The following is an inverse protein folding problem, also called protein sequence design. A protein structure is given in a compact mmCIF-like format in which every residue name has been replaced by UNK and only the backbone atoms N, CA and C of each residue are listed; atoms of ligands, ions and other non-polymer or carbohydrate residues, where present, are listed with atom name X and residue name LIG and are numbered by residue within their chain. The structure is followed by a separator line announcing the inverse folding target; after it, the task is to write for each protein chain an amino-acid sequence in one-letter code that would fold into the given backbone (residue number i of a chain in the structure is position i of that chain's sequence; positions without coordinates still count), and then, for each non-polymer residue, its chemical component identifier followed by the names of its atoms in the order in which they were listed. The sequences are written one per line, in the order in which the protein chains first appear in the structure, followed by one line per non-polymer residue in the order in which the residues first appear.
data_IF_316841468300
#
_entry.id   IF_316841468300
#
_cell.length_a   1.000
_cell.length_b   1.000
_cell.length_c   1.000
_cell.angle_alpha   90.00
_cell.angle_beta   90.00
_cell.angle_gamma   90.00
#
_symmetry.space_group_name_H-M   'P 1'
#
loop_
_entity.id
_entity.type
_entity.pdbx_description
1 polymer ?
#
# COMPACT_ATOMS: atom_id res chain seq x y z
N UNK A 1 -6.71 1.27 -27.30
CA UNK A 1 -5.76 0.66 -26.72
C UNK A 1 -5.82 1.90 -25.38
N UNK A 2 -6.23 1.51 -23.87
CA UNK A 2 -6.36 2.11 -22.85
C UNK A 2 -4.78 1.13 -22.42
N UNK A 3 -3.97 2.18 -22.78
CA UNK A 3 -2.53 2.35 -21.97
C UNK A 3 -2.80 3.09 -20.68
N UNK A 4 -3.19 2.57 -20.23
CA UNK A 4 -3.43 2.22 -18.58
C UNK A 4 -2.06 2.74 -17.60
N UNK A 5 -1.78 3.39 -18.21
CA UNK A 5 0.41 4.12 -17.82
C UNK A 5 -0.56 4.76 -16.20
N UNK A 6 -1.68 4.24 -15.51
CA UNK A 6 -1.87 4.65 -14.26
C UNK A 6 -1.51 3.40 -13.22
N UNK A 7 -0.57 2.78 -13.65
CA UNK A 7 0.32 1.98 -12.90
C UNK A 7 -0.33 2.33 -11.37
N UNK A 8 -0.50 1.35 -10.70
CA UNK A 8 -1.00 1.63 -9.22
C UNK A 8 -0.12 0.44 -8.42
N UNK A 9 1.34 1.23 -7.78
CA UNK A 9 2.20 0.20 -7.62
C UNK A 9 1.71 0.27 -6.00
N UNK A 10 1.84 -1.11 -5.28
CA UNK A 10 1.88 -1.36 -4.45
C UNK A 10 3.31 -1.49 -3.37
N UNK A 11 3.11 -1.04 -2.20
CA UNK A 11 4.81 -1.55 -1.00
C UNK A 11 4.13 -2.15 -0.11
N UNK A 12 4.48 -3.31 0.36
CA UNK A 12 4.61 -3.61 1.78
C UNK A 12 5.24 -2.87 3.00
N UNK A 13 4.41 -2.05 3.77
CA UNK A 13 5.41 -1.38 5.01
C UNK A 13 5.24 -1.97 5.90
N UNK A 14 4.37 -3.22 6.43
CA UNK A 14 4.54 -4.25 7.39
C UNK A 14 4.46 -5.38 7.17
N UNK A 15 4.90 -6.83 7.01
CA UNK A 15 4.39 -7.47 6.72
C UNK A 15 3.77 -8.48 7.63
N UNK A 16 4.07 -8.60 9.03
CA UNK A 16 3.41 -9.14 9.92
C UNK A 16 2.51 -8.71 11.23
N UNK A 17 1.90 -7.20 10.70
CA UNK A 17 1.29 -6.39 11.32
C UNK A 17 0.78 -5.07 10.71
N UNK A 18 -0.73 -4.75 10.61
CA UNK A 18 -1.34 -3.75 10.15
C UNK A 18 -1.98 -3.48 11.21
N UNK A 19 -1.18 -1.90 11.25
CA UNK A 19 -2.17 -0.35 12.46
C UNK A 19 -3.03 0.05 11.09
N UNK A 20 -3.96 0.25 11.02
CA UNK A 20 -4.54 0.68 9.57
C UNK A 20 -4.49 2.37 9.99
N UNK A 21 -4.11 2.93 10.82
CA UNK A 21 -3.94 4.15 11.19
C UNK A 21 -2.45 4.79 10.57
N UNK A 22 -1.64 4.18 11.32
CA UNK A 22 -0.40 4.35 10.97
C UNK A 22 0.38 3.99 9.73
N UNK A 23 -0.52 2.81 8.67
CA UNK A 23 -0.15 2.56 7.69
C UNK A 23 -0.94 3.26 6.77
N UNK A 24 -1.95 3.93 6.96
CA UNK A 24 -2.91 5.03 6.13
C UNK A 24 -1.63 6.68 6.19
N UNK A 25 -1.64 6.90 7.46
CA UNK A 25 -0.29 7.99 7.91
C UNK A 25 0.86 8.15 6.73
N UNK A 26 1.26 7.19 6.88
CA UNK A 26 2.53 6.65 6.67
C UNK A 26 2.97 6.33 4.60
N UNK A 27 1.62 5.91 4.54
CA UNK A 27 1.48 6.27 2.91
C UNK A 27 1.21 7.33 2.41
N UNK A 28 0.46 8.05 2.88
CA UNK A 28 -0.21 9.49 2.56
C UNK A 28 1.43 10.57 2.32
N UNK A 29 1.99 10.28 3.72
CA UNK A 29 2.69 11.32 4.00
C UNK A 29 4.44 10.85 3.23
N UNK A 30 4.44 9.70 2.86
CA UNK A 30 5.98 9.17 2.32
C UNK A 30 5.52 8.63 0.28
N UNK A 31 4.35 8.67 -0.01
CA UNK A 31 4.25 7.95 -1.01
C UNK A 31 2.93 8.57 -1.68
N UNK A 32 2.54 9.84 -0.89
CA UNK A 32 0.88 10.76 -1.56
C UNK A 32 -0.32 9.57 -1.62
N UNK A 33 0.13 8.41 -0.92
CA UNK A 33 -0.76 7.08 -1.80
C UNK A 33 -1.75 6.43 -0.47
N UNK A 34 -2.67 5.21 -0.29
CA UNK A 34 -3.48 4.94 0.51
C UNK A 34 -2.90 3.50 1.10
N UNK A 35 -3.02 3.65 2.22
CA UNK A 35 -2.14 2.64 3.39
C UNK A 35 -3.96 1.91 3.37
N UNK A 36 -3.45 0.22 3.26
CA UNK A 36 -4.91 -0.22 3.62
C UNK A 36 -4.00 -1.90 4.67
N UNK A 37 -5.02 -2.29 5.17
CA UNK A 37 -4.60 -3.30 6.00
C UNK A 37 -5.37 -5.09 4.67
N UNK A 38 -3.87 -5.66 4.32
CA UNK A 38 -4.69 -6.66 3.72
C UNK A 38 -4.17 -7.67 4.36
N UNK A 39 -4.93 -9.15 4.57
CA UNK A 39 -4.93 -10.27 5.12
C UNK A 39 -3.63 -11.18 4.39
N UNK A 40 -2.51 -11.40 5.44
CA UNK A 40 -1.45 -11.70 4.46
C UNK A 40 -1.70 -13.10 5.39
N UNK A 41 -2.12 -14.19 4.19
CA UNK A 41 -2.43 -15.31 4.22
C UNK A 41 -1.35 -16.71 4.27
N UNK A 42 0.03 -16.02 4.09
CA UNK A 42 0.96 -16.58 4.43
C UNK A 42 1.87 -17.21 5.60
N UNK A 43 1.41 -15.53 6.78
CA UNK A 43 1.65 -15.23 7.86
C UNK A 43 0.42 -15.63 9.11
N UNK A 44 -0.16 -15.61 8.20
CA UNK A 44 -1.89 -15.98 9.27
C UNK A 44 -2.27 -14.19 10.23
N UNK A 45 -2.43 -13.22 9.23
CA UNK A 45 -2.20 -12.05 10.37
C UNK A 45 -2.59 -11.27 9.12
N UNK A 46 -2.13 -9.79 9.33
CA UNK A 46 -2.87 -8.48 8.23
C UNK A 46 -1.20 -7.65 8.34
N UNK A 47 -0.64 -7.49 6.89
CA UNK A 47 -0.06 -6.83 6.36
C UNK A 47 -0.13 -5.50 5.91
N UNK A 48 -0.23 -4.13 6.39
CA UNK A 48 0.07 -3.01 5.76
C UNK A 48 0.60 -3.06 4.63
N UNK A 49 -0.27 -2.12 3.31
CA UNK A 49 0.23 -2.63 2.20
C UNK A 49 -0.12 -0.90 1.76
N UNK A 50 0.25 -0.07 1.07
CA UNK A 50 0.58 1.04 0.51
C UNK A 50 0.11 1.34 -0.85
N UNK A 51 -1.12 1.74 -1.17
CA UNK A 51 -1.29 2.03 -2.81
C UNK A 51 -1.21 3.18 -3.28
N UNK A 52 -0.09 3.50 -4.17
CA UNK A 52 0.31 4.68 -5.14
C UNK A 52 0.24 4.85 -6.61
N UNK A 53 -0.06 6.07 -6.96
CA UNK A 53 0.66 5.83 -8.44
C UNK A 53 1.90 5.88 -8.60
N UNK A 54 2.40 5.17 -9.55
CA UNK A 54 3.69 4.81 -10.07
C UNK A 54 4.36 5.74 -11.46
N UNK A 55 3.24 6.87 -11.31
CA UNK A 55 3.30 7.43 -12.77
C UNK A 55 3.83 9.12 -12.52
N UNK A 56 4.37 9.70 -11.35
CA UNK A 56 4.80 10.93 -10.80
C UNK A 56 6.06 10.80 -10.72
N UNK A 57 6.98 10.80 -11.96
CA UNK A 57 8.43 11.53 -12.01
C UNK A 57 8.75 11.57 -13.63
#
# INVERSE_FOLDING_TARGET
MVNDNSGRCMAVMDPVGCNLLSCRQRCVQLKNGNGVCQANLKEGGYQCVCYMNCGSN
#
